data_IF_445690051454
#
_entry.id   IF_445690051454
#
_cell.length_a   1.000
_cell.length_b   1.000
_cell.length_c   1.000
_cell.angle_alpha   90.00
_cell.angle_beta   90.00
_cell.angle_gamma   90.00
#
_symmetry.space_group_name_H-M   'P 1'
#
loop_
_entity.id
_entity.type
_entity.pdbx_description
1 polymer ?
#
# COMPACT_ATOMS: atom_id res chain seq x y z
N UNK A 1 -3.24 5.50 11.31
CA UNK A 1 -3.62 6.98 9.52
C UNK A 1 -3.26 5.79 8.81
N UNK A 2 -3.72 6.90 7.44
CA UNK A 2 -3.87 6.49 6.11
C UNK A 2 -2.81 7.33 5.31
N UNK A 3 -2.14 6.52 4.31
CA UNK A 3 -1.30 7.85 3.77
C UNK A 3 -2.05 8.31 2.19
N UNK A 4 -2.46 8.95 1.56
CA UNK A 4 -2.96 9.16 0.09
C UNK A 4 -1.93 9.67 -0.36
N UNK A 5 -2.23 9.18 -2.12
CA UNK A 5 -0.57 9.62 -3.11
C UNK A 5 -2.06 10.71 -3.63
N UNK A 6 -1.21 12.43 -3.46
CA UNK A 6 -1.54 13.45 -4.21
C UNK A 6 -1.70 13.16 -5.91
N UNK A 7 -1.15 12.11 -6.30
CA UNK A 7 -0.75 12.02 -8.10
C UNK A 7 -1.52 10.80 -8.48
N UNK A 8 -1.62 10.98 -9.74
CA UNK A 8 -2.55 9.78 -10.26
C UNK A 8 -2.25 8.70 -9.97
N UNK A 9 -2.09 8.19 -10.03
CA UNK A 9 -1.29 6.46 -10.22
C UNK A 9 -0.35 6.15 -8.93
N UNK A 10 -0.21 7.10 -8.11
CA UNK A 10 0.82 7.28 -7.27
C UNK A 10 1.40 6.16 -6.30
N UNK A 11 0.12 6.00 -5.67
CA UNK A 11 0.41 4.64 -4.98
C UNK A 11 1.03 2.90 -5.90
N UNK A 12 0.38 3.38 -6.95
CA UNK A 12 0.88 1.88 -7.91
C UNK A 12 1.72 2.36 -8.38
N UNK A 13 2.53 3.41 -8.90
CA UNK A 13 4.01 3.68 -8.96
C UNK A 13 4.79 3.71 -7.82
N UNK A 14 4.38 4.23 -6.59
CA UNK A 14 5.62 3.94 -5.31
C UNK A 14 5.74 2.13 -5.46
N UNK A 15 4.77 1.87 -5.27
CA UNK A 15 4.60 -0.17 -4.73
C UNK A 15 5.46 -0.58 -6.22
N UNK A 16 5.28 -0.32 -7.53
CA UNK A 16 6.26 -1.04 -8.17
C UNK A 16 7.77 -0.36 -8.17
N UNK A 17 8.05 0.91 -7.63
CA UNK A 17 9.59 0.89 -7.12
C UNK A 17 9.75 0.60 -6.47
N UNK A 18 9.23 -0.04 -5.48
CA UNK A 18 9.59 -0.62 -4.22
C UNK A 18 9.70 -2.19 -5.00
N UNK A 19 8.67 -2.57 -5.44
CA UNK A 19 9.31 -3.72 -6.37
C UNK A 19 10.21 -3.87 -6.87
N UNK A 20 10.97 -2.84 -7.47
CA UNK A 20 11.79 -3.10 -8.42
C UNK A 20 13.08 -2.56 -7.27
N UNK A 21 12.63 -2.53 -6.38
CA UNK A 21 14.50 -1.71 -5.36
C UNK A 21 14.38 -2.74 -4.74
N UNK A 22 13.37 -3.65 -4.44
CA UNK A 22 13.48 -5.04 -3.51
C UNK A 22 13.68 -6.13 -4.34
N UNK A 23 13.93 -5.98 -5.63
CA UNK A 23 14.57 -6.91 -6.98
C UNK A 23 13.31 -8.32 -6.48
N UNK A 24 12.27 -7.76 -6.53
CA UNK A 24 10.69 -8.55 -6.39
C UNK A 24 10.00 -8.95 -7.96
N UNK A 25 9.74 -9.94 -8.33
CA UNK A 25 9.02 -9.64 -9.63
C UNK A 25 8.06 -9.41 -9.65
N UNK A 26 7.03 -10.00 -8.42
CA UNK A 26 5.17 -9.42 -8.15
C UNK A 26 4.95 -9.46 -6.99
N UNK A 27 3.93 -8.59 -6.59
CA UNK A 27 3.32 -8.54 -5.22
C UNK A 27 3.23 -9.92 -4.81
N UNK A 28 3.10 -11.07 -5.07
CA UNK A 28 2.62 -12.26 -4.80
C UNK A 28 3.55 -12.77 -3.80
N UNK A 29 4.81 -12.07 -4.23
CA UNK A 29 5.97 -12.33 -2.91
C UNK A 29 6.49 -11.35 -2.05
N UNK A 30 5.80 -10.25 -1.82
CA UNK A 30 5.39 -9.92 -0.74
C UNK A 30 5.68 -10.53 0.25
N UNK A 31 4.80 -11.40 0.78
CA UNK A 31 4.79 -12.41 1.95
C UNK A 31 6.10 -12.78 2.13
N UNK A 32 7.33 -13.09 1.39
CA UNK A 32 8.52 -13.34 1.46
C UNK A 32 9.37 -12.32 2.62
N UNK A 33 9.38 -10.98 2.43
CA UNK A 33 9.31 -10.19 3.26
C UNK A 33 9.09 -9.89 4.90
N UNK A 34 8.09 -10.97 4.95
CA UNK A 34 7.82 -11.22 6.48
C UNK A 34 6.31 -10.00 6.51
N UNK A 35 6.01 -9.85 5.93
CA UNK A 35 4.97 -8.74 5.54
C UNK A 35 3.39 -9.76 6.25
N UNK A 36 2.68 -9.51 7.00
CA UNK A 36 1.44 -10.92 7.37
C UNK A 36 0.26 -9.43 6.89
N UNK A 37 0.22 -9.33 4.92
CA UNK A 37 -0.29 -8.79 4.59
C UNK A 37 -0.88 -9.88 3.19
N UNK A 38 -2.03 -10.17 3.02
CA UNK A 38 -2.69 -11.22 2.44
C UNK A 38 -2.09 -10.71 0.82
N UNK A 39 -2.28 -11.66 -0.34
CA UNK A 39 -2.16 -10.84 -1.24
C UNK A 39 -3.45 -10.02 -2.06
N UNK A 40 -4.53 -10.46 -1.67
CA UNK A 40 -5.77 -9.84 -1.83
C UNK A 40 -5.61 -8.35 -1.69
N UNK A 41 -5.03 -8.55 -0.58
CA UNK A 41 -5.12 -6.82 0.25
C UNK A 41 -3.81 -5.99 -0.17
N UNK A 42 -3.07 -6.72 -0.54
CA UNK A 42 -1.79 -6.15 -1.43
C UNK A 42 -1.86 -6.02 -2.86
N UNK A 43 -3.07 -6.56 -3.32
CA UNK A 43 -3.66 -6.02 -4.99
C UNK A 43 -4.43 -5.35 -4.75
N UNK A 44 -5.62 -4.93 -3.58
CA UNK A 44 -6.53 -3.58 -3.33
C UNK A 44 -5.59 -2.67 -3.45
N UNK A 45 -4.47 -2.40 -2.95
CA UNK A 45 -3.49 -1.61 -2.72
C UNK A 45 -2.78 -1.23 -3.84
N UNK A 46 -2.74 -2.39 -4.88
CA UNK A 46 -2.03 -1.94 -6.19
C UNK A 46 -2.87 -1.44 -7.18
N UNK A 47 -4.20 -2.00 -6.91
CA UNK A 47 -5.14 -1.16 -7.94
C UNK A 47 -6.01 0.25 -6.98
N UNK A 48 -5.29 0.40 -6.09
CA UNK A 48 -5.74 1.94 -5.55
C UNK A 48 -7.23 1.44 -4.93
N UNK A 49 -7.99 0.63 -4.78
CA UNK A 49 -8.85 0.48 -4.05
C UNK A 49 -8.73 0.77 -2.84
N UNK A 50 -8.10 0.92 -1.80
CA UNK A 50 -7.59 0.71 -0.81
C UNK A 50 -6.53 1.81 -0.47
N UNK A 51 -6.67 2.43 0.77
CA UNK A 51 -5.31 3.69 0.93
C UNK A 51 -4.40 2.35 1.79
N UNK A 52 -3.13 2.58 1.07
CA UNK A 52 -1.92 2.18 2.24
C UNK A 52 -1.79 2.66 3.89
N UNK A 53 -1.58 1.69 4.98
CA UNK A 53 -1.33 1.92 6.32
C UNK A 53 -0.50 2.65 6.05
N UNK A 54 -0.28 3.57 7.16
CA UNK A 54 0.80 4.77 7.21
C UNK A 54 2.31 3.85 7.28
N UNK A 55 2.11 2.89 8.81
CA UNK A 55 2.74 2.01 9.36
C UNK A 55 3.55 1.22 8.13
N UNK A 56 2.73 0.77 7.38
CA UNK A 56 3.52 -0.22 6.19
C UNK A 56 3.77 0.49 5.42
N UNK A 57 3.29 1.97 4.96
CA UNK A 57 4.07 2.34 3.94
C UNK A 57 5.50 3.16 4.55
N UNK A 58 5.97 3.11 5.69
CA UNK A 58 7.26 3.34 6.14
C UNK A 58 7.79 2.01 6.52
N UNK A 59 7.37 0.85 6.59
CA UNK A 59 7.89 -0.26 6.24
C UNK A 59 8.37 -0.14 4.93
N UNK A 60 7.60 -0.42 4.37
CA UNK A 60 7.93 -0.35 2.73
C UNK A 60 9.02 0.52 2.22
N UNK A 61 9.18 1.69 2.75
CA UNK A 61 10.14 2.82 2.55
C UNK A 61 11.57 2.50 2.94
N UNK A 62 11.71 1.71 4.20
CA UNK A 62 12.59 1.11 5.12
C UNK A 62 13.14 0.02 4.09
N UNK A 63 12.47 -0.67 4.02
CA UNK A 63 12.91 -2.18 2.94
C UNK A 63 13.18 -1.76 1.79
N UNK A 64 12.68 -0.19 1.13
CA UNK A 64 12.94 -0.47 -0.54
C UNK A 64 14.22 0.72 -0.30
N UNK A 65 14.29 0.90 0.67
CA UNK A 65 15.42 2.55 0.98
C UNK A 65 14.92 3.36 0.16
N UNK A 66 13.84 3.84 0.24
CA UNK A 66 12.77 4.80 -0.97
C UNK A 66 12.72 6.20 0.09
N UNK A 67 13.15 7.01 -0.25
CA UNK A 67 12.72 8.30 0.66
C UNK A 67 11.22 8.42 0.21
N UNK A 68 10.40 8.75 1.21
CA UNK A 68 8.87 9.17 1.18
C UNK A 68 8.62 10.46 0.65
N UNK A 69 9.49 11.58 1.07
CA UNK A 69 9.45 13.00 0.64
C UNK A 69 9.87 13.06 -0.68
N UNK A 70 9.86 12.19 -1.69
CA UNK A 70 9.51 12.30 -3.27
C UNK A 70 8.65 12.12 -3.35
N UNK A 71 7.56 11.63 -2.88
CA UNK A 71 6.40 11.06 -3.24
C UNK A 71 5.55 12.24 -2.66
N UNK A 72 4.37 13.09 -3.38
CA UNK A 72 3.23 13.92 -2.98
C UNK A 72 2.17 13.34 -2.38
N UNK A 73 2.30 13.09 -0.54
CA UNK A 73 1.76 12.39 0.17
C UNK A 73 0.56 12.97 0.81
N UNK A 74 -0.17 12.95 1.27
CA UNK A 74 -1.50 13.45 2.40
C UNK A 74 -1.98 12.43 3.52
N UNK A 75 -1.56 12.60 4.65
CA UNK A 75 -2.00 11.89 5.63
C UNK A 75 -3.34 12.07 6.23
N UNK A 76 -4.12 11.44 6.09
CA UNK A 76 -5.55 11.08 6.50
C UNK A 76 -5.98 10.17 7.55
N UNK A 77 -6.99 10.53 8.27
CA UNK A 77 -7.54 9.22 9.93
C UNK A 77 -7.84 8.43 9.26
N UNK A 78 -7.86 7.55 10.12
CA UNK A 78 -7.45 6.34 10.20
C UNK A 78 -8.83 5.45 9.68
N UNK A 79 -9.94 5.65 9.61
CA UNK A 79 -11.19 5.46 9.01
C UNK A 79 -11.32 5.90 7.46
N UNK A 80 -10.27 6.21 6.95
CA UNK A 80 -10.26 7.05 5.75
C UNK A 80 -9.94 5.62 4.16
N UNK A 81 -10.65 5.74 3.63
CA UNK A 81 -10.36 4.35 2.41
C UNK A 81 -10.52 2.79 3.00
N UNK A 82 -11.16 2.81 4.27
CA UNK A 82 -11.89 1.85 4.74
C UNK A 82 -13.40 1.28 4.19
N UNK A 83 -13.52 -0.06 3.89
CA UNK A 83 -14.61 0.00 3.55
C UNK A 83 -15.80 -0.04 4.95
N UNK A 84 -16.90 1.04 4.60
CA UNK A 84 -17.68 1.11 5.73
C UNK A 84 -18.87 -0.31 5.80
N UNK A 85 -18.44 -1.22 5.91
CA UNK A 85 -19.57 -1.95 5.95
C UNK A 85 -18.75 -3.37 6.16
N UNK A 86 -18.50 -3.63 7.33
CA UNK A 86 -18.55 -5.61 7.89
C UNK A 86 -20.02 -6.16 7.82
N UNK A 87 -21.07 -5.38 7.25
CA UNK A 87 -21.69 -6.42 6.84
C UNK A 87 -22.09 -7.60 5.59
N UNK A 88 -21.00 -8.34 5.86
CA UNK A 88 -21.66 -9.48 5.16
C UNK A 88 -22.87 -10.10 4.76
N UNK A 89 -23.41 -9.21 3.10
CA UNK A 89 -24.78 -9.30 2.57
C UNK A 89 -24.47 -11.23 2.01
N UNK A 90 -25.24 -11.71 2.78
CA UNK A 90 -25.40 -13.37 2.76
C UNK A 90 -26.03 -13.29 1.82
N UNK A 91 -25.69 -13.42 0.16
CA UNK A 91 -26.43 -13.91 -0.72
C UNK A 91 -26.48 -15.62 -0.96
#
# INVERSE_FOLDING_TARGET
MRIKFLEKNGQKKFLKEVLIKINCSSIHNFEQFGFDVPYSTMKNYFSEARLLPRDFFDKLCYLAKVDSSNFKIEFLNENWGMVKGGKKSRR
#
